data_IF_507428767831
#
_entry.id   IF_507428767831
#
_cell.length_a   1.000
_cell.length_b   1.000
_cell.length_c   1.000
_cell.angle_alpha   90.00
_cell.angle_beta   90.00
_cell.angle_gamma   90.00
#
_symmetry.space_group_name_H-M   'P 1'
#
loop_
_entity.id
_entity.type
_entity.pdbx_description
1 polymer ?
#
# COMPACT_ATOMS: atom_id res chain seq x y z
N UNK A 1 -13.08 -5.56 -2.69
CA UNK A 1 -12.24 -4.63 -3.31
C UNK A 1 -12.67 -3.92 -4.90
N UNK A 2 -12.12 -5.13 -5.81
CA UNK A 2 -12.85 -4.79 -7.28
C UNK A 2 -14.00 -5.19 -7.95
N UNK A 3 -14.81 -5.56 -6.81
CA UNK A 3 -16.30 -5.44 -7.24
C UNK A 3 -17.39 -4.66 -6.95
N UNK A 4 -16.63 -3.66 -6.71
CA UNK A 4 -17.18 -2.00 -6.55
C UNK A 4 -16.63 -1.02 -7.91
N UNK A 5 -17.68 -0.62 -8.61
CA UNK A 5 -17.34 -0.15 -9.67
C UNK A 5 -16.54 1.11 -9.45
N UNK A 6 -16.62 1.85 -8.23
CA UNK A 6 -15.65 2.94 -7.81
C UNK A 6 -14.35 2.80 -8.16
N UNK A 7 -13.86 1.60 -7.34
CA UNK A 7 -12.57 1.08 -7.06
C UNK A 7 -11.96 0.79 -8.58
N UNK A 8 -12.80 -0.10 -9.31
CA UNK A 8 -12.72 -0.60 -10.85
C UNK A 8 -12.26 0.84 -11.52
N UNK A 9 -12.48 1.96 -11.54
CA UNK A 9 -12.42 3.11 -12.27
C UNK A 9 -10.77 3.61 -11.58
N UNK A 10 -10.98 3.26 -10.49
CA UNK A 10 -9.14 3.94 -10.07
C UNK A 10 -7.99 2.80 -10.98
N UNK A 11 -8.67 1.78 -10.49
CA UNK A 11 -7.70 0.44 -10.95
C UNK A 11 -7.77 0.37 -12.58
N UNK A 12 -7.93 1.71 -13.93
CA UNK A 12 -7.77 1.48 -14.53
C UNK A 12 -6.53 1.13 -15.23
N UNK A 13 -5.15 1.20 -14.73
CA UNK A 13 -3.68 1.07 -15.20
C UNK A 13 -4.04 -0.29 -15.01
N UNK A 14 -4.32 -1.36 -14.27
CA UNK A 14 -3.73 -2.69 -14.18
C UNK A 14 -4.37 -3.24 -15.60
N UNK A 15 -5.14 -2.61 -16.36
CA UNK A 15 -5.37 -2.92 -17.73
C UNK A 15 -4.57 -2.63 -18.73
N UNK A 16 -4.06 -1.22 -18.32
CA UNK A 16 -3.22 -0.68 -19.26
C UNK A 16 -2.03 -1.50 -19.57
N UNK A 17 -1.52 -1.70 -18.13
CA UNK A 17 -0.34 -2.69 -18.33
C UNK A 17 -0.71 -3.91 -18.64
N UNK A 18 -1.93 -4.28 -18.82
CA UNK A 18 -1.88 -6.18 -19.45
C UNK A 18 -2.07 -5.89 -21.15
N UNK A 19 -1.74 -4.75 -22.18
CA UNK A 19 -1.32 -4.60 -22.58
C UNK A 19 -0.07 -5.06 -23.56
N UNK A 20 0.28 -5.58 -24.64
CA UNK A 20 1.73 -5.94 -24.81
C UNK A 20 2.18 -4.65 -25.88
N UNK A 21 3.55 -4.44 -25.26
CA UNK A 21 4.14 -3.43 -25.84
C UNK A 21 4.28 -2.07 -25.69
N UNK A 22 2.97 -1.40 -25.77
CA UNK A 22 2.33 -0.38 -25.57
C UNK A 22 2.99 0.43 -24.03
N UNK A 23 2.72 -0.29 -22.77
CA UNK A 23 3.02 0.16 -21.25
C UNK A 23 4.26 0.09 -21.26
N UNK A 24 5.73 -0.43 -21.95
CA UNK A 24 6.79 -0.69 -21.93
C UNK A 24 7.57 0.47 -22.50
N UNK A 25 6.66 0.69 -23.86
CA UNK A 25 7.17 2.35 -24.28
C UNK A 25 6.60 3.82 -23.44
N UNK A 26 5.47 3.47 -22.86
CA UNK A 26 5.16 4.71 -22.19
C UNK A 26 5.75 4.94 -20.90
N UNK A 27 6.13 4.13 -20.49
CA UNK A 27 6.63 4.25 -18.69
C UNK A 27 8.06 5.28 -19.19
N UNK A 28 8.87 4.59 -20.18
CA UNK A 28 10.17 5.31 -20.38
C UNK A 28 10.24 7.13 -21.17
N UNK A 29 9.07 6.79 -21.58
CA UNK A 29 8.64 7.94 -22.70
C UNK A 29 8.90 9.28 -21.52
N UNK A 30 9.32 10.65 -21.72
CA UNK A 30 9.30 11.76 -21.22
C UNK A 30 9.63 11.99 -19.67
N UNK A 31 10.65 11.42 -19.45
CA UNK A 31 11.37 10.89 -18.11
C UNK A 31 10.40 10.02 -17.09
N UNK A 32 10.30 9.45 -17.90
CA UNK A 32 9.36 8.38 -16.31
C UNK A 32 7.84 8.96 -16.04
N UNK A 33 7.14 10.00 -16.86
CA UNK A 33 6.29 10.90 -16.32
C UNK A 33 5.12 10.53 -16.25
N UNK A 34 4.53 9.24 -16.39
CA UNK A 34 3.58 8.06 -16.27
C UNK A 34 3.93 7.72 -14.71
N UNK A 35 4.90 7.35 -14.27
CA UNK A 35 4.73 7.12 -13.06
C UNK A 35 5.26 8.52 -12.25
N UNK A 36 6.01 9.42 -12.67
CA UNK A 36 5.38 10.18 -11.76
C UNK A 36 4.53 11.18 -11.43
N UNK A 37 3.70 10.41 -12.71
CA UNK A 37 2.23 11.09 -12.08
C UNK A 37 1.84 10.59 -11.50
N UNK A 38 1.85 9.25 -10.99
CA UNK A 38 1.28 8.10 -9.57
C UNK A 38 1.74 8.83 -8.34
N UNK A 39 3.02 9.56 -8.07
CA UNK A 39 3.65 10.23 -7.09
C UNK A 39 2.94 11.74 -6.92
N UNK A 40 2.12 11.88 -7.84
CA UNK A 40 2.06 13.66 -7.15
C UNK A 40 1.06 13.93 -6.48
N UNK A 41 0.08 13.08 -6.28
CA UNK A 41 -0.87 12.77 -4.92
C UNK A 41 0.00 12.83 -3.40
N UNK A 42 1.11 12.89 -3.49
CA UNK A 42 2.03 13.29 -2.41
C UNK A 42 1.95 14.64 -1.63
N UNK A 43 1.75 14.54 0.14
CA UNK A 43 1.64 15.98 0.28
C UNK A 43 2.71 15.64 1.71
N UNK A 44 3.40 16.04 2.17
CA UNK A 44 4.18 17.37 1.16
C UNK A 44 4.37 16.76 -0.15
N UNK A 45 4.80 17.17 -1.97
CA UNK A 45 5.02 16.84 -3.09
C UNK A 45 6.39 16.52 -2.54
N UNK A 46 6.84 15.26 -3.42
CA UNK A 46 8.15 15.12 -4.00
C UNK A 46 9.39 15.85 -3.89
N UNK A 47 10.29 16.16 -3.27
CA UNK A 47 11.53 17.25 -4.16
C UNK A 47 12.08 16.31 -5.14
N UNK A 48 12.50 17.25 -6.26
CA UNK A 48 13.01 17.12 -7.06
C UNK A 48 14.28 16.04 -7.36
N UNK A 49 15.19 16.11 -5.71
CA UNK A 49 15.72 14.68 -5.57
C UNK A 49 15.65 13.64 -4.99
N UNK A 50 14.14 14.10 -4.56
CA UNK A 50 13.44 12.35 -3.61
C UNK A 50 12.80 11.47 -5.07
N UNK A 51 12.79 12.58 -6.60
CA UNK A 51 12.00 12.17 -7.54
C UNK A 51 12.80 11.43 -8.16
N UNK A 52 14.24 12.07 -8.33
CA UNK A 52 15.03 11.50 -9.01
C UNK A 52 15.70 10.30 -8.66
N UNK A 53 15.74 10.11 -6.99
CA UNK A 53 16.00 8.50 -6.67
C UNK A 53 15.03 7.63 -7.25
N UNK A 54 13.83 8.45 -7.28
CA UNK A 54 12.94 7.41 -8.07
C UNK A 54 12.86 6.97 -8.73
N UNK A 55 13.54 7.57 -10.23
CA UNK A 55 13.69 7.51 -11.52
C UNK A 55 14.84 7.05 -11.50
N UNK A 56 15.89 7.17 -10.76
CA UNK A 56 17.67 6.26 -10.65
C UNK A 56 16.95 4.83 -10.39
N UNK A 57 15.48 4.56 -9.53
CA UNK A 57 15.09 2.99 -9.02
C UNK A 57 14.32 2.45 -10.38
N UNK A 58 13.77 3.38 -11.05
CA UNK A 58 13.12 2.62 -12.53
C UNK A 58 13.79 2.42 -13.30
N UNK A 59 15.03 3.28 -13.44
CA UNK A 59 15.91 2.72 -14.62
C UNK A 59 17.01 1.81 -14.32
N UNK A 60 16.92 1.00 -13.47
CA UNK A 60 17.59 -0.42 -12.74
C UNK A 60 17.43 -1.10 -14.25
N UNK A 61 18.39 -2.05 -14.67
CA UNK A 61 17.67 -2.82 -15.79
C UNK A 61 16.88 -3.95 -15.15
N UNK A 62 15.69 -4.13 -16.37
CA UNK A 62 14.72 -5.13 -15.96
C UNK A 62 13.74 -4.24 -14.69
N UNK A 63 13.86 -3.13 -13.91
CA UNK A 63 12.86 -2.97 -12.72
C UNK A 63 11.69 -2.62 -13.75
N UNK A 64 11.21 -1.56 -14.75
CA UNK A 64 10.01 -1.36 -15.19
C UNK A 64 9.32 -2.44 -15.65
N UNK A 65 10.02 -3.42 -16.40
CA UNK A 65 9.63 -5.10 -16.66
C UNK A 65 9.16 -5.59 -15.81
N UNK A 66 9.78 -5.57 -14.62
CA UNK A 66 9.14 -6.25 -13.45
C UNK A 66 8.19 -5.61 -13.20
N UNK A 67 8.06 -4.20 -12.64
CA UNK A 67 6.29 -3.23 -12.28
C UNK A 67 5.41 -3.72 -13.25
N UNK A 68 5.88 -3.36 -14.45
CA UNK A 68 4.54 -4.24 -15.51
C UNK A 68 3.90 -5.40 -15.32
N UNK A 69 5.01 -6.28 -15.14
CA UNK A 69 4.46 -7.80 -15.13
C UNK A 69 3.94 -8.02 -14.13
N UNK A 70 4.17 -7.44 -12.51
CA UNK A 70 3.74 -7.44 -11.54
C UNK A 70 2.11 -6.96 -12.00
N UNK A 71 1.60 -6.42 -12.63
CA UNK A 71 0.22 -5.88 -12.76
C UNK A 71 -0.52 -6.76 -14.19
N UNK A 72 0.37 -7.69 -14.80
CA UNK A 72 0.19 -8.44 -15.85
C UNK A 72 -0.34 -9.79 -15.10
N UNK A 73 0.58 -10.00 -14.48
CA UNK A 73 0.27 -11.70 -13.76
C UNK A 73 -0.96 -11.25 -12.31
N UNK A 74 -1.34 -10.48 -11.59
CA UNK A 74 -2.53 -9.83 -11.05
C UNK A 74 -3.85 -10.02 -12.03
N UNK A 75 -3.87 -9.13 -13.43
CA UNK A 75 -4.85 -9.86 -14.21
C UNK A 75 -5.48 -11.07 -15.40
N UNK A 76 -4.04 -11.79 -15.52
CA UNK A 76 -4.31 -13.23 -16.08
C UNK A 76 -4.27 -14.09 -14.56
N UNK A 77 -4.11 -13.56 -13.20
CA UNK A 77 -4.65 -14.41 -12.05
C UNK A 77 -6.11 -14.61 -12.36
N UNK A 78 -6.69 -16.33 -11.89
CA UNK A 78 -8.12 -16.26 -11.84
C UNK A 78 -8.62 -16.09 -10.38
N UNK A 79 -9.22 -14.55 -9.71
CA UNK A 79 -9.91 -14.14 -8.64
C UNK A 79 -9.93 -15.54 -7.86
N UNK A 80 -10.86 -16.29 -8.41
CA UNK A 80 -11.19 -17.64 -7.75
C UNK A 80 -10.50 -18.57 -7.32
N UNK A 81 -9.14 -18.50 -8.02
CA UNK A 81 -8.28 -19.27 -7.29
C UNK A 81 -7.33 -18.60 -6.67
N UNK A 82 -6.89 -17.36 -6.82
CA UNK A 82 -6.40 -16.09 -5.99
C UNK A 82 -7.03 -16.47 -4.48
N UNK A 83 -8.00 -16.37 -3.86
CA UNK A 83 -9.38 -16.37 -3.04
C UNK A 83 -8.99 -17.94 -2.37
N UNK A 84 -8.89 -18.84 -3.38
CA UNK A 84 -8.80 -20.08 -2.97
C UNK A 84 -7.54 -20.67 -2.07
N UNK A 85 -6.59 -19.65 -2.35
CA UNK A 85 -5.56 -19.60 -1.52
C UNK A 85 -5.66 -18.98 -0.48
N UNK A 86 -5.43 -18.40 0.01
CA UNK A 86 -6.08 -17.25 0.72
C UNK A 86 -5.88 -17.86 2.41
N UNK A 87 -5.69 -17.83 3.21
CA UNK A 87 -5.57 -18.47 4.19
C UNK A 87 -5.88 -17.28 5.30
N UNK A 88 -6.41 -17.35 6.71
CA UNK A 88 -6.56 -16.09 7.49
C UNK A 88 -5.39 -15.78 8.45
N UNK A 89 -5.19 -14.54 8.58
CA UNK A 89 -3.98 -14.00 8.77
C UNK A 89 -3.78 -14.09 10.39
N UNK A 90 -3.08 -14.87 11.15
CA UNK A 90 -3.04 -15.13 12.73
C UNK A 90 -1.90 -13.96 13.27
N UNK A 91 -1.37 -13.68 12.55
CA UNK A 91 -0.76 -12.55 13.50
C UNK A 91 -1.61 -11.00 13.92
N UNK A 92 -1.13 -11.00 14.73
CA UNK A 92 -1.82 -9.42 15.32
C UNK A 92 -1.42 -8.20 13.96
N UNK A 93 -2.37 -7.26 13.40
CA UNK A 93 -1.99 -6.79 12.16
C UNK A 93 -2.81 -5.28 12.91
N UNK A 94 -1.53 -4.43 12.39
CA UNK A 94 -1.79 -3.03 12.50
C UNK A 94 -1.91 -2.31 10.37
N UNK A 95 -3.13 -1.77 10.28
CA UNK A 95 -3.70 -1.14 9.09
C UNK A 95 -3.22 0.70 9.79
N UNK A 96 -2.55 0.66 8.34
CA UNK A 96 -2.44 1.99 8.60
C UNK A 96 -2.75 2.60 6.91
N UNK A 97 -3.80 3.94 6.94
CA UNK A 97 -4.38 4.00 5.74
C UNK A 97 -4.39 6.05 5.87
N UNK A 98 -4.22 6.38 4.29
CA UNK A 98 -4.62 7.59 4.19
C UNK A 98 -6.20 7.77 3.51
N UNK A 99 -6.94 9.11 4.14
CA UNK A 99 -8.21 9.17 3.43
C UNK A 99 -7.74 9.77 2.34
N UNK A 100 -7.22 10.37 2.00
CA UNK A 100 -6.88 10.90 0.33
C UNK A 100 -6.38 10.00 -0.50
N UNK A 101 -6.11 8.88 -0.59
CA UNK A 101 -6.27 7.66 -1.49
C UNK A 101 -6.33 8.21 -2.77
N UNK A 102 -5.92 8.54 -3.73
CA UNK A 102 -6.37 8.61 -4.97
C UNK A 102 -6.84 6.91 -5.56
N UNK A 103 -5.63 5.90 -5.15
CA UNK A 103 -5.91 4.72 -6.13
C UNK A 103 -6.78 3.76 -5.18
N UNK A 104 -6.85 3.58 -3.76
CA UNK A 104 -7.79 3.00 -3.08
C UNK A 104 -8.60 3.61 -2.61
N UNK A 105 -10.33 3.08 -2.38
CA UNK A 105 -10.96 3.67 -1.49
C UNK A 105 -10.97 3.65 -0.03
N UNK A 106 -11.33 4.60 0.53
CA UNK A 106 -11.25 4.54 2.27
C UNK A 106 -12.50 2.95 2.92
N UNK A 107 -13.35 2.51 2.37
CA UNK A 107 -14.17 1.14 2.50
C UNK A 107 -13.11 0.41 2.21
N UNK A 108 -11.48 -0.42 1.85
CA UNK A 108 -10.73 -0.85 1.59
C UNK A 108 -9.65 -0.95 3.20
N UNK A 109 -9.55 -0.40 3.80
CA UNK A 109 -8.90 -0.12 4.76
C UNK A 109 -9.33 -0.98 6.03
N UNK A 110 -10.75 -1.61 6.05
CA UNK A 110 -10.61 -2.35 7.18
C UNK A 110 -10.78 -3.91 6.22
N UNK A 111 -10.27 -5.05 6.78
CA UNK A 111 -9.71 -5.93 5.96
C UNK A 111 -11.37 -7.11 7.18
N UNK A 112 -11.79 -7.83 6.09
CA UNK A 112 -12.82 -9.01 6.77
C UNK A 112 -11.90 -9.50 7.93
N UNK A 113 -13.25 -9.88 8.72
CA UNK A 113 -12.51 -10.72 10.57
C UNK A 113 -12.17 -11.77 10.08
N UNK A 114 -13.00 -12.15 9.44
CA UNK A 114 -12.41 -13.80 8.77
C UNK A 114 -11.13 -14.13 8.07
N UNK A 115 -10.49 -12.89 7.39
CA UNK A 115 -9.06 -12.73 6.85
C UNK A 115 -7.89 -12.72 7.77
N UNK A 116 -8.75 -11.50 8.84
CA UNK A 116 -7.93 -10.76 9.70
C UNK A 116 -8.24 -10.90 11.39
N UNK A 117 -8.53 -11.82 11.80
CA UNK A 117 -8.85 -12.17 13.09
C UNK A 117 -8.43 -11.71 14.25
N UNK A 118 -7.31 -11.36 14.07
CA UNK A 118 -6.14 -10.52 14.81
C UNK A 118 -5.75 -9.06 15.07
N UNK A 119 -6.85 -8.74 13.94
CA UNK A 119 -6.66 -7.01 13.89
C UNK A 119 -6.60 -6.43 15.08
N UNK A 120 -5.50 -5.62 15.33
CA UNK A 120 -5.50 -4.60 16.74
C UNK A 120 -6.00 -3.62 16.39
N UNK A 121 -5.86 -2.53 15.22
CA UNK A 121 -6.85 -1.66 14.84
C UNK A 121 -6.32 -1.39 13.36
N UNK A 122 -7.18 -0.46 12.73
CA UNK A 122 -7.59 0.43 11.60
C UNK A 122 -6.74 1.70 12.39
N UNK A 123 -5.94 2.33 11.96
CA UNK A 123 -5.42 3.94 12.04
C UNK A 123 -5.57 4.60 10.70
N UNK A 124 -6.81 5.70 10.93
CA UNK A 124 -7.03 6.63 9.51
C UNK A 124 -6.14 7.94 9.58
N UNK A 125 -5.62 8.00 8.86
CA UNK A 125 -5.27 9.58 8.57
C UNK A 125 -5.62 10.70 7.85
N UNK A 126 -6.37 11.20 8.12
CA UNK A 126 -7.53 12.07 7.42
C UNK A 126 -6.78 12.99 6.21
N UNK A 127 -5.54 13.46 6.28
CA UNK A 127 -4.80 14.20 5.33
C UNK A 127 -3.48 13.80 4.71
N UNK A 128 -3.50 12.16 4.70
CA UNK A 128 -2.39 11.45 4.28
C UNK A 128 -3.31 10.83 2.74
N UNK A 129 -2.47 10.78 1.85
CA UNK A 129 -2.46 10.09 0.27
C UNK A 129 -2.41 9.09 0.17
N UNK A 130 -2.23 8.01 -0.64
CA UNK A 130 -1.63 6.68 -0.88
C UNK A 130 -0.31 6.60 0.23
N UNK A 131 0.81 7.75 -0.40
CA UNK A 131 2.15 8.08 0.38
C UNK A 131 2.11 8.04 1.96
N UNK A 132 1.40 7.25 2.62
CA UNK A 132 0.68 7.68 4.19
C UNK A 132 2.46 7.53 4.56
N UNK A 133 3.30 6.95 4.28
CA UNK A 133 4.39 6.86 4.93
C UNK A 133 5.27 8.09 4.97
N UNK A 134 5.52 8.99 3.47
CA UNK A 134 5.85 9.97 3.13
C UNK A 134 5.36 11.23 4.02
N UNK A 135 3.34 11.12 3.48
CA UNK A 135 3.07 12.29 3.95
C UNK A 135 2.77 12.82 5.48
N UNK A 136 2.88 11.84 6.49
CA UNK A 136 3.20 11.63 7.84
C UNK A 136 3.62 10.52 8.61
N UNK A 137 5.10 10.87 7.97
CA UNK A 137 6.20 9.86 8.24
C UNK A 137 6.48 10.06 10.00
N UNK A 138 6.59 10.77 11.14
CA UNK A 138 6.42 10.93 12.05
C UNK A 138 5.00 10.39 12.66
N UNK A 139 4.26 10.65 12.64
CA UNK A 139 3.12 9.71 12.85
C UNK A 139 3.02 7.87 12.37
N UNK A 140 3.80 7.65 11.24
CA UNK A 140 3.64 6.48 11.01
C UNK A 140 4.49 5.34 11.06
N UNK A 141 6.05 6.26 11.66
CA UNK A 141 6.88 6.01 12.53
C UNK A 141 6.48 5.44 13.79
N UNK A 142 6.02 5.93 14.65
CA UNK A 142 5.27 6.08 16.07
C UNK A 142 4.01 5.24 16.19
N UNK A 143 3.52 4.33 15.14
CA UNK A 143 2.51 3.78 15.20
C UNK A 143 3.32 2.56 15.24
N UNK A 144 4.33 2.42 14.28
CA UNK A 144 4.89 0.98 13.73
C UNK A 144 5.60 0.67 15.39
N UNK A 145 6.25 1.69 15.91
CA UNK A 145 7.19 1.55 17.08
C UNK A 145 6.24 1.26 18.20
N UNK A 146 5.36 1.79 18.44
CA UNK A 146 4.01 1.49 19.42
C UNK A 146 3.34 -0.03 19.31
N UNK A 147 3.53 -0.20 18.01
CA UNK A 147 3.10 -1.81 17.39
C UNK A 147 3.89 -2.91 17.57
N UNK A 148 5.37 -2.49 17.40
CA UNK A 148 6.34 -3.03 17.61
C UNK A 148 6.84 -3.59 19.04
N UNK A 149 6.87 -2.35 19.82
CA UNK A 149 7.05 -2.13 21.13
C UNK A 149 6.28 -4.23 21.80
N UNK A 150 7.27 -4.52 23.17
CA UNK A 150 7.10 -5.65 23.68
C UNK A 150 5.87 -5.19 24.57
N UNK A 151 5.04 -6.33 24.14
CA UNK A 151 4.14 -5.85 25.64
C UNK A 151 4.51 -5.32 27.01
N UNK A 152 3.93 -4.63 27.54
CA UNK A 152 4.53 -4.16 28.79
C UNK A 152 3.88 -5.52 29.58
N UNK A 153 4.95 -6.05 30.46
CA UNK A 153 4.73 -7.35 31.59
C UNK A 153 3.24 -6.09 32.53
N UNK A 154 2.41 -6.46 32.47
CA UNK A 154 1.59 -5.75 33.66
C UNK A 154 2.63 -6.95 35.01
N UNK A 155 2.68 -5.84 35.69
CA UNK A 155 3.30 -6.50 37.15
C UNK A 155 2.27 -6.88 37.97
N UNK A 156 2.55 -8.39 38.19
CA UNK A 156 1.86 -9.14 38.97
C UNK A 156 1.04 -8.10 40.46
N UNK A 157 0.19 -7.71 40.68
CA UNK A 157 -0.18 -7.04 42.12
C UNK A 157 1.13 -7.56 43.35
N UNK A 158 1.66 -6.23 43.42
CA UNK A 158 2.62 -6.73 44.66
C UNK A 158 1.77 -7.22 46.35
N UNK A 159 1.14 -8.34 46.38
CA UNK A 159 0.58 -9.02 48.12
C UNK A 159 1.18 -8.74 48.93
N UNK A 160 0.71 -7.18 49.38
CA UNK A 160 1.02 -7.23 50.62
C UNK A 160 1.33 -7.86 52.02
N UNK A 161 1.82 -8.93 52.48
CA UNK A 161 2.27 -9.64 53.04
C UNK A 161 2.22 -8.79 54.56
N UNK A 162 0.91 -9.64 55.60
CA UNK A 162 0.79 -9.17 56.93
C UNK A 162 1.46 -9.71 57.88
#
# INVERSE_FOLDING_TARGET
GLHHPSQLRKSWYFFFFATPGLPEDIVHARNWHFFRHFLHDANPPYTPEEMDRYIEAWSQPEAAAGMINYYRASVRQSQKEAAAKLRPLSAPTLVIWGERDSYLGPELAEPDHDDVPNLDRVERIADASHWVHHDASEQVTQLLTDFFAPARLSEPPRTSGT
#
